data_IF_635448584920
#
_entry.id   IF_635448584920
#
_cell.length_a   1.000
_cell.length_b   1.000
_cell.length_c   1.000
_cell.angle_alpha   90.00
_cell.angle_beta   90.00
_cell.angle_gamma   90.00
#
_symmetry.space_group_name_H-M   'P 1'
#
loop_
_entity.id
_entity.type
_entity.pdbx_description
1 polymer ?
#
# COMPACT_ATOMS: atom_id res chain seq x y z
N UNK A 1 -13.92 8.05 23.38
CA UNK A 1 -13.65 8.07 22.11
C UNK A 1 -12.14 8.79 21.47
N UNK A 2 -11.28 8.02 21.11
CA UNK A 2 -9.70 9.01 21.11
C UNK A 2 -9.77 9.28 19.65
N UNK A 3 -9.45 10.84 19.42
CA UNK A 3 -9.12 10.89 18.02
C UNK A 3 -8.19 11.59 18.24
N UNK A 4 -7.34 11.21 16.94
CA UNK A 4 -5.73 11.72 16.19
C UNK A 4 -6.49 12.44 15.22
N UNK A 5 -5.37 13.94 15.70
CA UNK A 5 -5.27 14.42 14.53
C UNK A 5 -4.55 15.58 13.67
N UNK A 6 -4.78 15.11 12.62
CA UNK A 6 -2.96 15.69 11.43
C UNK A 6 -2.60 14.60 10.47
N UNK A 7 -2.15 15.16 9.64
CA UNK A 7 -1.37 14.44 8.64
C UNK A 7 -0.32 14.76 8.18
N UNK A 8 0.71 14.39 8.55
CA UNK A 8 2.27 14.74 8.20
C UNK A 8 2.86 14.34 6.74
N UNK A 9 3.29 14.98 5.91
CA UNK A 9 3.82 14.38 4.46
C UNK A 9 5.14 14.58 4.75
N UNK A 10 5.72 13.14 4.84
CA UNK A 10 7.26 13.10 4.73
C UNK A 10 8.11 13.21 3.51
N UNK A 11 8.83 13.57 3.03
CA UNK A 11 9.40 14.01 1.63
C UNK A 11 10.16 12.25 2.01
N UNK A 12 10.25 11.33 0.54
CA UNK A 12 10.69 10.60 0.30
C UNK A 12 12.83 10.79 0.51
N UNK A 13 13.29 11.42 0.69
CA UNK A 13 14.30 11.58 1.12
C UNK A 13 14.81 11.16 2.41
N UNK A 14 13.22 11.43 3.36
CA UNK A 14 13.61 11.11 5.07
C UNK A 14 13.41 9.41 5.13
N UNK A 15 14.43 9.07 5.87
CA UNK A 15 14.33 7.54 6.05
C UNK A 15 13.71 7.28 7.19
N UNK A 16 14.08 8.54 8.36
CA UNK A 16 12.75 8.41 9.39
C UNK A 16 11.91 9.60 10.31
N UNK A 17 11.31 9.65 10.96
CA UNK A 17 10.29 11.30 11.25
C UNK A 17 9.96 10.49 12.45
N UNK A 18 10.36 11.26 13.70
CA UNK A 18 9.37 10.60 15.04
C UNK A 18 9.10 12.09 15.30
N UNK A 19 7.08 11.86 15.67
CA UNK A 19 6.18 12.86 15.92
C UNK A 19 5.84 12.60 17.52
N UNK A 20 5.45 13.68 17.80
CA UNK A 20 4.48 14.08 18.93
C UNK A 20 3.09 13.67 18.66
N UNK A 21 2.47 12.83 19.77
CA UNK A 21 1.10 13.36 19.67
C UNK A 21 0.10 13.98 20.91
N UNK A 22 -0.84 14.57 20.40
CA UNK A 22 -1.46 15.44 21.19
C UNK A 22 -3.07 14.61 21.40
N UNK A 23 -3.29 14.00 22.84
CA UNK A 23 -3.95 13.12 23.42
C UNK A 23 -5.22 13.98 24.26
N UNK A 24 -6.55 13.95 23.72
CA UNK A 24 -7.30 14.41 24.80
C UNK A 24 -8.63 13.90 24.97
N UNK A 25 -9.55 13.76 26.42
CA UNK A 25 -10.29 12.67 26.83
C UNK A 25 -11.77 14.03 26.53
N UNK A 26 -12.61 13.76 26.19
CA UNK A 26 -13.26 15.08 26.31
C UNK A 26 -13.28 15.91 26.73
N UNK A 27 -13.52 16.88 26.71
CA UNK A 27 -13.23 18.47 26.90
C UNK A 27 -11.86 18.74 27.67
N UNK A 28 -11.05 17.87 28.27
CA UNK A 28 -10.03 18.22 28.96
C UNK A 28 -8.93 18.97 28.00
N UNK A 29 -8.07 19.64 28.42
CA UNK A 29 -6.72 20.13 27.82
C UNK A 29 -5.91 18.90 27.06
N UNK A 30 -5.47 18.86 25.46
CA UNK A 30 -4.45 17.87 25.27
C UNK A 30 -3.13 17.69 25.92
N UNK A 31 -3.40 16.64 26.00
CA UNK A 31 -1.67 15.90 27.17
C UNK A 31 -0.57 15.83 25.58
N UNK A 32 0.56 16.50 25.85
CA UNK A 32 1.35 15.96 24.87
C UNK A 32 2.51 15.05 25.42
N UNK A 33 2.15 13.82 24.12
CA UNK A 33 3.09 12.82 24.50
C UNK A 33 4.33 12.74 23.15
N UNK A 34 5.79 12.74 23.96
CA UNK A 34 7.00 13.31 22.42
C UNK A 34 7.42 12.28 22.36
N UNK A 35 7.70 12.28 20.92
CA UNK A 35 8.44 10.83 20.04
C UNK A 35 7.75 9.84 20.34
N UNK A 36 6.09 9.98 20.42
CA UNK A 36 5.61 8.56 20.37
C UNK A 36 5.13 7.78 18.92
N UNK A 37 5.43 8.38 17.74
CA UNK A 37 4.98 8.22 16.60
C UNK A 37 6.05 7.94 15.64
N UNK A 38 6.59 7.00 15.05
CA UNK A 38 7.79 6.66 14.67
C UNK A 38 7.75 6.61 12.89
N UNK A 39 7.66 7.30 11.71
CA UNK A 39 7.59 6.88 10.51
C UNK A 39 9.28 6.29 10.03
N UNK A 40 9.48 5.32 9.77
CA UNK A 40 10.45 4.05 9.29
C UNK A 40 10.10 4.15 7.79
N UNK A 41 10.90 4.75 6.38
CA UNK A 41 11.12 4.43 5.41
C UNK A 41 11.01 2.66 5.24
N UNK A 42 12.48 2.37 5.58
CA UNK A 42 12.14 0.65 5.62
C UNK A 42 11.46 -0.12 6.09
N UNK A 43 10.56 0.51 7.15
CA UNK A 43 8.81 -0.06 7.36
C UNK A 43 7.68 -0.26 6.19
N UNK A 44 7.86 0.94 5.20
CA UNK A 44 7.03 1.31 4.67
C UNK A 44 7.35 0.16 2.99
N UNK A 45 5.61 -0.28 2.80
CA UNK A 45 5.87 -1.38 1.06
C UNK A 45 5.91 -0.30 0.39
N UNK A 46 6.73 -0.55 -0.87
CA UNK A 46 7.21 0.15 -2.39
C UNK A 46 6.94 -0.32 -2.68
N UNK A 47 6.60 0.18 -4.77
CA UNK A 47 6.29 -1.10 -5.36
C UNK A 47 7.18 -0.43 -6.38
N UNK A 48 8.01 -0.82 -7.02
CA UNK A 48 8.59 -0.21 -8.23
C UNK A 48 8.74 -0.56 -9.25
N UNK A 49 7.93 -1.72 -10.00
CA UNK A 49 7.90 -1.84 -11.10
C UNK A 49 6.42 -2.92 -11.53
N UNK A 50 6.06 -3.35 -12.23
CA UNK A 50 4.88 -4.33 -12.83
C UNK A 50 5.27 -4.52 -14.34
N UNK A 51 5.20 -5.80 -14.79
CA UNK A 51 5.47 -6.59 -15.96
C UNK A 51 4.20 -7.94 -15.90
N UNK A 52 4.06 -7.92 -17.09
CA UNK A 52 3.51 -6.86 -18.58
C UNK A 52 2.87 -5.58 -17.76
N UNK A 53 2.91 -4.45 -18.79
CA UNK A 53 2.54 -3.34 -18.58
C UNK A 53 1.33 -3.31 -19.18
N UNK A 54 1.06 -3.66 -20.22
CA UNK A 54 0.27 -4.46 -21.16
C UNK A 54 -0.39 -5.53 -21.32
N UNK A 55 -2.05 -5.96 -21.36
CA UNK A 55 -2.51 -7.00 -21.25
C UNK A 55 -4.08 -7.04 -21.81
N UNK A 56 -4.60 -7.90 -22.30
CA UNK A 56 -5.97 -8.43 -22.45
C UNK A 56 -6.83 -7.70 -21.89
N UNK A 57 -8.13 -6.90 -22.26
CA UNK A 57 -9.13 -6.87 -21.64
C UNK A 57 -10.09 -8.05 -21.09
N UNK A 58 -9.48 -9.01 -21.67
CA UNK A 58 -10.66 -10.64 -21.50
C UNK A 58 -9.54 -10.86 -20.28
N UNK A 59 -8.66 -10.37 -19.41
CA UNK A 59 -8.19 -11.08 -18.07
C UNK A 59 -7.61 -12.36 -18.40
N UNK A 60 -6.55 -13.17 -17.48
CA UNK A 60 -5.94 -14.05 -17.89
C UNK A 60 -4.51 -14.27 -17.93
N UNK A 61 -3.78 -12.62 -18.18
CA UNK A 61 -2.70 -12.50 -17.88
C UNK A 61 -2.22 -12.85 -16.50
N UNK A 62 -0.84 -13.09 -16.68
CA UNK A 62 0.37 -13.52 -15.28
C UNK A 62 0.84 -12.04 -15.60
N UNK A 63 0.49 -11.11 -14.10
CA UNK A 63 1.32 -10.24 -13.70
C UNK A 63 2.59 -10.16 -12.44
N UNK A 64 3.34 -9.68 -12.69
CA UNK A 64 4.65 -9.79 -11.98
C UNK A 64 4.44 -8.03 -11.51
N UNK A 65 4.61 -8.15 -10.13
CA UNK A 65 4.48 -6.50 -9.15
C UNK A 65 6.18 -6.57 -8.65
N UNK A 66 6.88 -5.98 -9.21
CA UNK A 66 8.34 -5.92 -7.84
C UNK A 66 8.24 -4.70 -6.89
N UNK A 67 8.62 -4.58 -5.92
CA UNK A 67 8.69 -4.01 -4.64
C UNK A 67 9.94 -4.15 -3.80
N UNK A 68 9.09 -3.70 -2.77
CA UNK A 68 9.65 -3.91 -1.29
C UNK A 68 9.27 -4.10 0.19
N UNK A 69 9.45 -4.93 1.16
CA UNK A 69 8.04 -4.95 2.65
C UNK A 69 6.97 -5.60 1.90
N UNK A 70 6.36 -6.72 0.78
CA UNK A 70 5.41 -6.99 0.78
C UNK A 70 5.36 -8.20 2.10
N UNK A 71 3.68 -8.41 2.11
CA UNK A 71 3.27 -8.97 3.32
C UNK A 71 3.19 -10.64 2.87
N UNK A 72 4.14 -11.74 2.47
CA UNK A 72 4.48 -12.54 2.51
C UNK A 72 3.43 -13.92 3.22
N UNK A 73 2.97 -13.30 4.16
CA UNK A 73 2.02 -14.50 4.71
C UNK A 73 0.58 -14.54 3.77
N UNK A 74 0.00 -15.99 3.72
CA UNK A 74 -0.95 -16.21 3.11
C UNK A 74 -2.40 -15.46 3.12
N UNK A 75 -2.57 -14.69 2.01
CA UNK A 75 -4.50 -14.25 2.20
C UNK A 75 -3.96 -12.27 2.88
N UNK A 76 -2.92 -12.09 3.02
CA UNK A 76 -2.52 -10.39 3.61
C UNK A 76 -2.26 -9.68 2.14
N UNK A 77 -1.86 -10.09 1.51
CA UNK A 77 -1.76 -9.03 0.05
C UNK A 77 -2.94 -9.43 -1.00
N UNK A 78 -3.50 -8.83 -1.04
CA UNK A 78 -4.40 -7.74 -2.35
C UNK A 78 -4.09 -7.34 -3.14
N UNK A 79 -4.63 -7.59 -4.21
CA UNK A 79 -3.94 -6.87 -5.22
C UNK A 79 -5.30 -6.29 -6.42
N UNK A 80 -5.65 -5.14 -6.61
CA UNK A 80 -6.40 -4.24 -7.49
C UNK A 80 -6.04 -3.61 -8.97
N UNK A 81 -6.37 -4.10 -10.04
CA UNK A 81 -5.57 -3.88 -11.50
C UNK A 81 -7.04 -2.92 -11.72
N UNK A 82 -7.10 -1.23 -11.93
CA UNK A 82 -7.93 -0.22 -12.30
C UNK A 82 -9.33 -0.29 -11.19
N UNK A 83 -9.12 -1.39 -10.44
CA UNK A 83 -10.45 -1.44 -9.32
C UNK A 83 -10.81 -2.84 -9.53
N UNK A 84 -10.19 -3.75 -10.10
CA UNK A 84 -10.79 -5.20 -10.57
C UNK A 84 -9.74 -6.38 -9.77
N UNK A 85 -9.95 -7.39 -8.78
CA UNK A 85 -9.27 -8.03 -8.34
C UNK A 85 -8.26 -9.15 -9.70
N UNK A 86 -6.95 -9.23 -8.56
CA UNK A 86 -6.54 -9.42 -9.73
C UNK A 86 -5.85 -11.10 -8.27
N UNK A 87 -6.19 -12.16 -9.24
CA UNK A 87 -5.74 -13.12 -8.18
C UNK A 87 -4.68 -13.28 -8.01
N UNK A 88 -3.97 -13.06 -6.51
CA UNK A 88 -2.59 -13.24 -6.20
C UNK A 88 -2.73 -14.55 -6.28
N UNK A 89 -1.15 -15.23 -6.64
CA UNK A 89 -0.67 -16.93 -6.69
C UNK A 89 0.72 -17.06 -6.13
N UNK A 90 1.43 -15.78 -5.87
CA UNK A 90 2.63 -16.11 -4.99
C UNK A 90 3.11 -14.79 -4.61
N UNK A 91 3.51 -14.16 -3.46
CA UNK A 91 3.69 -13.32 -3.01
C UNK A 91 5.07 -13.68 -1.83
N UNK A 92 6.34 -13.00 -1.99
CA UNK A 92 7.60 -12.94 -1.50
C UNK A 92 7.66 -11.00 -0.89
N UNK A 93 8.54 -11.06 -0.23
CA UNK A 93 8.96 -9.88 0.12
C UNK A 93 9.37 -8.75 -0.79
N UNK A 94 9.33 -8.89 -1.66
CA UNK A 94 10.13 -8.25 -2.84
C UNK A 94 8.92 -8.48 -4.25
N UNK A 95 8.40 -9.43 -4.30
CA UNK A 95 7.91 -9.82 -5.37
C UNK A 95 5.96 -9.96 -5.02
N UNK A 96 5.02 -9.77 -6.05
CA UNK A 96 3.41 -10.88 -5.92
C UNK A 96 3.49 -10.70 -7.04
N UNK A 97 3.14 -12.10 -7.39
CA UNK A 97 2.20 -12.47 -9.08
C UNK A 97 0.76 -12.71 -8.71
N UNK A 98 0.14 -12.26 -9.58
CA UNK A 98 -0.97 -12.60 -9.60
C UNK A 98 -1.99 -12.61 -11.20
N UNK A 99 -2.80 -13.25 -11.04
CA UNK A 99 -3.56 -13.08 -12.36
C UNK A 99 -4.85 -12.24 -12.58
N UNK A 100 -4.57 -11.10 -14.01
CA UNK A 100 -5.93 -10.50 -14.38
C UNK A 100 -6.67 -11.05 -14.51
N UNK A 101 -8.02 -10.36 -13.87
CA UNK A 101 -9.86 -10.76 -14.09
C UNK A 101 -10.33 -10.25 -15.53
N UNK A 102 -11.41 -10.39 -16.40
CA UNK A 102 -11.49 -9.88 -16.92
C UNK A 102 -12.50 -8.44 -16.86
N UNK A 103 -12.07 -7.40 -17.73
CA UNK A 103 -12.75 -5.59 -17.72
C UNK A 103 -14.04 -5.68 -18.63
N UNK A 104 -14.74 -5.19 -18.28
CA UNK A 104 -15.90 -4.93 -18.98
C UNK A 104 -15.35 -3.70 -20.22
N UNK A 105 -14.70 -3.36 -20.31
CA UNK A 105 -13.89 -2.00 -21.53
C UNK A 105 -12.19 -2.16 -21.60
N UNK A 106 -11.95 -1.78 -22.52
CA UNK A 106 -9.98 -1.17 -22.49
C UNK A 106 -9.66 -0.01 -21.87
N UNK A 107 -9.01 0.24 -21.35
CA UNK A 107 -8.61 1.14 -20.28
C UNK A 107 -6.88 1.51 -20.72
N UNK A 108 -6.54 2.95 -21.30
CA UNK A 108 -5.04 3.17 -21.97
C UNK A 108 -3.92 3.30 -21.12
N UNK A 109 -4.70 3.18 -19.47
CA UNK A 109 -3.78 3.94 -18.68
C UNK A 109 -4.22 3.06 -16.93
N UNK A 110 -4.40 1.32 -16.76
CA UNK A 110 -4.66 0.99 -15.60
C UNK A 110 -4.08 1.57 -14.51
N UNK A 111 -4.82 1.50 -13.69
CA UNK A 111 -4.54 1.96 -11.91
C UNK A 111 -4.15 1.09 -11.06
N UNK A 112 -2.83 0.38 -10.88
CA UNK A 112 -2.47 -0.59 -9.78
C UNK A 112 -2.89 0.12 -8.76
N UNK A 113 -3.55 -0.77 -7.71
CA UNK A 113 -3.59 -0.69 -6.57
C UNK A 113 -3.28 -1.83 -5.73
N UNK A 114 -1.79 -1.92 -4.42
CA UNK A 114 -1.51 -3.15 -3.61
C UNK A 114 -2.72 -2.44 -2.02
N UNK A 115 -2.57 -3.62 -2.06
CA UNK A 115 -3.18 -3.83 0.03
C UNK A 115 -2.49 -4.53 0.59
N UNK A 116 -1.86 -4.52 1.93
CA UNK A 116 -1.32 -5.44 2.24
C UNK A 116 -1.50 -5.38 3.76
#
# INVERSE_FOLDING_TARGET
>A
EVEMLGNIFVADSVTSKTCDVHVAIGSASPTLLTNKVTYQDSATTKVTSISPRYGTFKGGDTVTITGTGFNAATGQTSVLIDGIACTVSAVTSTTVTCTTQARPSIVSNPTTVLSF
#
